data_IF_706929206066
#
_entry.id   IF_706929206066
#
_cell.length_a   1.000
_cell.length_b   1.000
_cell.length_c   1.000
_cell.angle_alpha   90.00
_cell.angle_beta   90.00
_cell.angle_gamma   90.00
#
_symmetry.space_group_name_H-M   'P 1'
#
loop_
_entity.id
_entity.type
_entity.pdbx_description
1 polymer ?
#
# COMPACT_ATOMS: atom_id res chain seq x y z
N UNK A 1 -7.08 22.36 -20.90
CA UNK A 1 -7.82 21.68 -20.19
C UNK A 1 -6.91 21.14 -18.22
N UNK A 2 -8.34 21.41 -17.57
CA UNK A 2 -7.14 21.11 -15.82
C UNK A 2 -7.31 19.42 -15.95
N UNK A 3 -5.98 18.99 -15.70
CA UNK A 3 -5.31 18.22 -15.86
C UNK A 3 -5.59 17.49 -13.63
N UNK A 4 -6.42 16.81 -13.97
CA UNK A 4 -6.68 15.84 -11.97
C UNK A 4 -5.21 15.79 -11.63
N UNK A 5 -4.92 16.54 -10.28
CA UNK A 5 -3.31 15.42 -9.71
C UNK A 5 -3.80 14.61 -9.05
N UNK A 6 -3.17 13.96 -9.03
CA UNK A 6 -3.24 12.83 -8.03
C UNK A 6 -1.91 12.39 -7.18
N UNK A 7 -2.24 11.74 -5.94
CA UNK A 7 -1.19 11.54 -5.20
C UNK A 7 -1.07 9.78 -4.92
N UNK A 8 -0.05 8.89 -4.51
CA UNK A 8 0.06 7.70 -4.33
C UNK A 8 0.65 7.44 -3.14
N UNK A 9 0.28 7.04 -2.22
CA UNK A 9 0.61 6.80 -0.96
C UNK A 9 0.99 5.27 -1.25
N UNK A 10 2.74 4.94 -0.91
CA UNK A 10 2.89 3.54 -0.52
C UNK A 10 3.04 3.17 0.91
N UNK A 11 2.07 2.51 1.08
CA UNK A 11 1.91 1.78 2.83
C UNK A 11 2.12 0.27 3.05
N UNK A 12 3.03 0.37 4.01
CA UNK A 12 3.09 -1.30 4.17
C UNK A 12 1.96 -1.81 5.63
N UNK A 13 1.67 -2.81 5.51
CA UNK A 13 0.39 -3.45 6.14
C UNK A 13 1.49 -4.12 7.39
N UNK A 14 0.89 -4.01 8.52
CA UNK A 14 1.84 -4.23 9.66
C UNK A 14 1.16 -4.76 10.50
N UNK A 15 1.22 -6.12 10.18
CA UNK A 15 -0.17 -7.21 11.33
C UNK A 15 0.43 -7.77 12.72
N UNK A 16 -0.44 -7.48 13.81
CA UNK A 16 0.16 -7.31 15.37
C UNK A 16 0.76 -8.85 15.68
N UNK A 17 -0.16 -9.98 15.03
CA UNK A 17 0.45 -11.35 15.01
C UNK A 17 1.43 -12.02 14.59
N UNK A 18 2.57 -10.53 13.78
CA UNK A 18 4.16 -11.34 13.49
C UNK A 18 3.94 -12.03 12.01
N UNK A 19 2.56 -12.06 11.56
CA UNK A 19 2.73 -12.88 10.16
C UNK A 19 2.57 -11.51 8.98
N UNK A 20 3.45 -12.14 8.25
CA UNK A 20 3.44 -10.79 7.04
C UNK A 20 1.92 -11.02 6.34
N UNK A 21 1.50 -12.17 5.45
CA UNK A 21 0.55 -12.16 5.04
C UNK A 21 -0.62 -13.25 5.63
N UNK A 22 -1.83 -12.75 5.23
CA UNK A 22 -3.10 -13.41 5.51
C UNK A 22 -3.79 -13.45 4.26
N UNK A 23 -3.92 -14.75 3.62
CA UNK A 23 -4.25 -14.51 2.35
C UNK A 23 -5.56 -14.39 2.14
N UNK A 24 -6.25 -14.31 3.39
CA UNK A 24 -8.06 -14.19 3.17
C UNK A 24 -8.14 -12.40 3.12
N UNK A 25 -7.12 -11.66 3.21
CA UNK A 25 -7.03 -10.17 3.14
C UNK A 25 -7.09 -9.63 1.70
N UNK A 26 -8.83 -8.89 1.51
CA UNK A 26 -8.74 -9.11 -0.09
C UNK A 26 -8.84 -6.95 -0.26
N UNK A 27 -8.30 -6.89 -1.34
CA UNK A 27 -8.39 -5.33 -1.64
C UNK A 27 -9.49 -5.07 -1.58
N UNK A 28 -10.77 -5.24 -1.66
CA UNK A 28 -11.75 -4.96 -1.55
C UNK A 28 -12.01 -4.80 0.64
N UNK A 29 -11.21 -5.37 1.16
CA UNK A 29 -11.35 -5.12 2.87
C UNK A 29 -10.86 -3.88 3.09
N UNK A 30 -9.34 -3.79 2.26
CA UNK A 30 -8.65 -2.76 2.52
C UNK A 30 -9.28 -1.08 2.42
N UNK A 31 -10.20 -1.28 1.08
CA UNK A 31 -11.00 -0.05 0.47
C UNK A 31 -12.16 0.53 1.77
N UNK A 32 -12.60 -0.38 1.87
CA UNK A 32 -13.69 -0.62 3.07
C UNK A 32 -13.07 0.14 4.20
N UNK A 33 -12.08 -0.26 4.90
CA UNK A 33 -11.38 -0.06 6.13
C UNK A 33 -10.71 1.37 5.61
N UNK A 34 -10.39 1.63 5.17
CA UNK A 34 -9.76 3.06 4.32
C UNK A 34 -10.87 4.20 4.24
N UNK A 35 -12.11 3.90 3.80
CA UNK A 35 -13.00 4.37 3.55
C UNK A 35 -14.47 4.83 4.88
N UNK A 36 -13.91 3.96 5.98
CA UNK A 36 -14.29 3.93 7.04
C UNK A 36 -13.58 4.34 8.04
N UNK A 37 -12.36 4.37 7.85
CA UNK A 37 -11.85 5.48 8.69
C UNK A 37 -11.50 6.76 7.77
N UNK A 38 -12.03 7.24 7.23
CA UNK A 38 -11.78 8.46 6.07
C UNK A 38 -13.38 9.27 7.00
N UNK A 39 -14.27 8.63 6.42
CA UNK A 39 -15.37 8.44 7.31
C UNK A 39 -15.45 9.07 8.83
N UNK A 40 -14.97 8.24 9.75
CA UNK A 40 -14.83 8.49 10.97
C UNK A 40 -13.93 9.96 11.35
N UNK A 41 -12.48 10.06 10.70
CA UNK A 41 -12.04 11.02 10.86
C UNK A 41 -12.55 12.16 10.54
N UNK A 42 -12.97 12.76 9.48
CA UNK A 42 -13.49 13.26 8.27
C UNK A 42 -14.36 13.37 8.16
N UNK A 43 -15.24 12.95 8.49
CA UNK A 43 -16.53 13.23 8.36
C UNK A 43 -17.33 12.69 6.33
N UNK A 44 -18.31 13.08 6.47
CA UNK A 44 -18.71 13.12 4.93
C UNK A 44 -17.78 13.66 3.91
N UNK A 45 -17.52 15.08 4.35
CA UNK A 45 -16.84 16.04 2.98
C UNK A 45 -15.05 15.47 3.43
N UNK A 46 -14.59 14.58 4.28
CA UNK A 46 -13.68 13.53 3.60
C UNK A 46 -13.68 12.92 2.97
N UNK A 47 -14.61 12.00 2.94
CA UNK A 47 -15.29 10.72 2.05
C UNK A 47 -15.52 11.21 0.71
N UNK A 48 -16.43 12.61 0.78
CA UNK A 48 -16.81 12.73 -0.84
C UNK A 48 -15.79 13.44 -0.98
N UNK A 49 -14.46 14.15 -1.27
CA UNK A 49 -13.55 14.38 -1.66
C UNK A 49 -12.79 13.07 -2.25
N UNK A 50 -12.53 12.34 -1.66
CA UNK A 50 -11.22 11.15 -1.37
C UNK A 50 -12.00 10.03 -2.50
N UNK A 51 -13.42 9.68 -2.33
CA UNK A 51 -13.65 8.64 -3.08
C UNK A 51 -13.58 8.77 -4.69
N UNK A 52 -14.15 10.05 -5.44
CA UNK A 52 -13.91 10.39 -6.63
C UNK A 52 -12.51 10.40 -7.43
N UNK A 53 -11.54 9.44 -6.71
CA UNK A 53 -10.29 9.00 -6.91
C UNK A 53 -9.66 8.54 -6.57
N UNK A 54 -10.09 7.87 -5.45
CA UNK A 54 -9.63 6.21 -3.95
C UNK A 54 -9.35 5.28 -4.90
N UNK A 55 -8.02 4.82 -5.29
CA UNK A 55 -8.25 3.49 -5.87
C UNK A 55 -7.20 3.23 -4.84
N UNK A 56 -7.44 1.49 -4.81
CA UNK A 56 -6.27 0.87 -3.91
C UNK A 56 -5.40 -0.59 -5.11
N UNK A 57 -4.34 -0.43 -5.37
CA UNK A 57 -3.51 -1.43 -6.10
C UNK A 57 -2.63 -2.05 -4.58
N UNK A 58 -2.71 -3.21 -5.12
CA UNK A 58 -2.23 -4.21 -4.12
C UNK A 58 -0.46 -4.62 -4.74
N UNK A 59 0.32 -4.73 -4.37
CA UNK A 59 1.77 -5.09 -5.23
C UNK A 59 1.96 -6.72 -4.76
N UNK A 60 2.77 -7.18 -5.59
CA UNK A 60 2.80 -8.82 -5.65
C UNK A 60 3.43 -8.64 -4.01
N UNK A 61 4.26 -7.84 -3.55
CA UNK A 61 5.11 -8.27 -2.09
C UNK A 61 3.65 -8.25 -1.31
N UNK A 62 3.04 -9.04 -0.44
CA UNK A 62 1.73 -9.36 0.01
C UNK A 62 1.39 -8.38 1.15
N UNK A 63 2.55 -7.36 1.87
CA UNK A 63 2.24 -6.24 3.19
C UNK A 63 1.87 -4.77 2.08
N UNK A 64 2.68 -4.45 1.23
CA UNK A 64 2.37 -3.40 0.64
C UNK A 64 1.08 -3.01 -0.68
N UNK A 65 0.66 -1.91 -0.21
CA UNK A 65 -0.26 -1.29 -1.23
C UNK A 65 0.25 0.22 -1.35
N UNK A 66 -0.23 0.39 -2.72
CA UNK A 66 -0.08 1.52 -3.05
C UNK A 66 -2.13 1.98 -3.54
N UNK A 67 -2.18 3.49 -2.37
CA UNK A 67 -3.48 4.15 -2.65
C UNK A 67 -3.35 5.44 -3.31
N UNK A 68 -4.06 5.46 -4.25
CA UNK A 68 -4.27 7.01 -5.22
C UNK A 68 -5.34 7.44 -4.59
N UNK A 69 -5.02 8.81 -4.39
CA UNK A 69 -5.79 9.72 -4.33
C UNK A 69 -5.99 10.96 -4.73
N UNK A 70 -7.15 11.51 -4.57
CA UNK A 70 -6.82 13.27 -5.39
C UNK A 70 -5.46 13.68 -4.57
N UNK A 71 -4.69 14.98 -5.29
CA UNK A 71 -4.08 16.00 -4.04
C UNK A 71 -4.87 16.52 -2.95
N UNK A 72 -5.89 17.00 -3.06
CA UNK A 72 -6.66 17.47 -2.19
C UNK A 72 -6.92 17.13 -0.81
N UNK A 73 -7.27 15.77 -1.35
CA UNK A 73 -7.51 14.84 -0.51
C UNK A 73 -6.02 13.72 0.40
N UNK A 74 -5.34 13.68 0.18
CA UNK A 74 -3.71 13.25 0.23
C UNK A 74 -3.81 13.35 2.06
N UNK A 75 -3.85 14.41 2.48
CA UNK A 75 -3.11 14.55 4.03
C UNK A 75 -4.54 14.54 4.31
N UNK A 76 -5.84 14.09 4.20
CA UNK A 76 -6.63 13.44 4.79
C UNK A 76 -6.42 12.13 4.73
N UNK A 77 -6.58 11.38 4.00
CA UNK A 77 -6.08 10.06 4.01
C UNK A 77 -4.54 9.64 4.69
N UNK A 78 -3.30 10.42 5.05
CA UNK A 78 -2.87 10.43 5.37
C UNK A 78 -3.09 10.04 6.87
N UNK A 79 -3.80 11.44 7.38
CA UNK A 79 -3.90 11.20 8.86
C UNK A 79 -5.14 10.22 9.15
N UNK A 80 -5.97 9.41 8.45
CA UNK A 80 -7.31 8.42 8.69
C UNK A 80 -6.52 7.44 8.81
N UNK A 81 -5.17 6.99 7.51
CA UNK A 81 -4.42 5.66 7.76
C UNK A 81 -3.49 5.65 9.19
N UNK A 82 -3.06 6.57 9.93
CA UNK A 82 -2.54 6.79 11.16
C UNK A 82 -3.47 6.11 12.60
N UNK A 83 -4.67 6.23 12.16
CA UNK A 83 -5.96 5.92 13.18
C UNK A 83 -6.56 4.43 12.73
N UNK A 84 -6.22 3.56 11.83
CA UNK A 84 -6.72 2.11 11.60
C UNK A 84 -5.55 1.97 12.36
N UNK A 85 -6.59 0.69 13.37
CA UNK A 85 -5.69 -0.82 14.01
C UNK A 85 -6.46 -1.99 13.69
N UNK A 86 -7.27 -1.98 12.91
CA UNK A 86 -7.99 -3.19 12.24
C UNK A 86 -8.20 -3.01 11.39
N UNK A 87 -8.09 -4.46 10.50
CA UNK A 87 -8.49 -4.44 8.61
C UNK A 87 -9.35 -5.93 8.49
N UNK A 88 -10.45 -5.78 8.00
CA UNK A 88 -10.95 -6.62 7.85
C UNK A 88 -11.20 -7.32 9.44
N UNK A 89 -10.90 -9.08 9.63
CA UNK A 89 -10.90 -9.53 10.83
C UNK A 89 -9.13 -9.27 11.43
N UNK A 90 -8.39 -8.59 10.95
CA UNK A 90 -7.37 -8.54 11.70
C UNK A 90 -6.82 -7.80 11.93
N UNK A 91 -5.86 -7.77 13.14
CA UNK A 91 -5.46 -6.87 13.54
C UNK A 91 -4.24 -6.11 12.89
N UNK A 92 -3.76 -4.61 12.29
CA UNK A 92 -3.21 -4.65 11.92
C UNK A 92 -3.29 -2.96 11.75
N UNK A 93 -2.11 -1.86 11.09
CA UNK A 93 -2.15 -0.98 11.04
C UNK A 93 -0.72 -0.82 9.78
N UNK A 94 -1.34 0.61 9.20
CA UNK A 94 -0.99 1.08 7.95
C UNK A 94 0.61 1.97 8.50
N UNK A 95 1.55 1.55 7.74
CA UNK A 95 3.31 2.54 8.01
C UNK A 95 2.72 2.89 6.58
N UNK A 96 3.03 4.04 6.30
CA UNK A 96 3.33 5.02 5.35
C UNK A 96 4.83 5.21 4.49
N UNK A 97 5.20 4.59 3.88
CA UNK A 97 6.66 4.38 3.31
C UNK A 97 6.66 5.65 2.52
N UNK A 98 5.86 6.14 1.59
CA UNK A 98 6.54 6.96 0.68
C UNK A 98 5.04 7.81 0.01
N UNK A 99 5.42 8.99 -0.72
CA UNK A 99 4.16 10.02 -1.27
C UNK A 99 4.52 10.19 -2.29
N UNK A 100 4.02 10.17 -3.74
CA UNK A 100 4.43 10.52 -4.87
C UNK A 100 3.47 10.92 -5.62
N UNK A 101 3.95 12.04 -6.75
CA UNK A 101 3.05 12.44 -7.46
C UNK A 101 2.32 11.59 -8.74
N UNK A 102 3.43 10.67 -8.75
CA UNK A 102 3.41 9.49 -10.30
C UNK A 102 3.25 8.05 -10.02
N UNK A 103 2.63 7.17 -10.95
CA UNK A 103 2.61 5.90 -10.77
C UNK A 103 4.26 5.49 -10.65
N UNK A 104 4.96 6.06 -11.48
CA UNK A 104 6.17 5.83 -12.03
C UNK A 104 7.47 5.81 -10.76
N UNK A 105 7.41 6.73 -10.34
CA UNK A 105 7.72 7.53 -8.99
C UNK A 105 7.75 6.58 -8.22
N UNK A 106 6.61 6.29 -7.66
CA UNK A 106 5.89 5.47 -6.71
C UNK A 106 6.81 4.01 -6.87
N UNK A 107 6.60 3.21 -7.87
CA UNK A 107 7.39 2.11 -8.47
C UNK A 107 8.92 2.44 -8.34
N UNK A 108 9.53 2.85 -8.62
CA UNK A 108 10.84 3.43 -8.79
C UNK A 108 11.42 2.96 -7.17
N UNK A 109 10.44 3.88 -6.11
CA UNK A 109 10.76 3.40 -4.76
C UNK A 109 10.57 2.55 -4.25
N UNK A 110 9.46 1.75 -4.90
CA UNK A 110 9.30 0.51 -4.14
C UNK A 110 10.30 -0.67 -4.27
N UNK A 111 10.76 -0.55 -5.89
CA UNK A 111 12.18 -1.35 -6.15
C UNK A 111 13.09 -0.83 -4.85
N UNK A 112 13.51 -0.09 -4.93
CA UNK A 112 14.54 0.37 -4.17
C UNK A 112 14.36 -0.46 -2.55
N UNK A 113 12.67 0.00 -2.50
CA UNK A 113 12.73 -0.87 -0.74
C UNK A 113 12.82 -2.17 -1.02
N UNK A 114 12.45 -2.89 -1.78
CA UNK A 114 12.72 -4.14 -2.27
C UNK A 114 13.79 -4.91 -2.18
N UNK A 115 14.77 -4.11 -2.94
CA UNK A 115 16.59 -4.09 -2.58
C UNK A 115 17.05 -4.58 -1.68
N UNK A 116 16.68 -2.73 -0.70
CA UNK A 116 17.31 -3.38 0.86
C UNK A 116 16.45 -4.41 1.87
N UNK A 117 15.12 -4.26 1.32
CA UNK A 117 14.44 -5.59 2.11
C UNK A 117 14.94 -6.61 1.92
N UNK A 118 15.28 -7.47 0.74
CA UNK A 118 15.49 -8.23 0.15
C UNK A 118 16.86 -9.44 1.20
N UNK A 119 17.34 -9.12 2.01
CA UNK A 119 18.34 -9.52 2.61
C UNK A 119 17.50 -10.12 3.66
N UNK A 120 16.52 -9.12 4.31
CA UNK A 120 15.85 -9.58 5.72
C UNK A 120 15.10 -10.75 4.81
N UNK A 121 14.36 -10.85 3.99
CA UNK A 121 13.19 -11.64 3.57
C UNK A 121 13.82 -12.88 2.99
N UNK A 122 15.10 -13.24 2.41
CA UNK A 122 16.00 -14.05 2.31
C UNK A 122 16.42 -14.86 3.75
N UNK A 123 16.31 -14.11 4.81
CA UNK A 123 16.74 -14.57 6.13
C UNK A 123 15.27 -15.74 6.55
N UNK A 124 14.65 -14.64 6.24
CA UNK A 124 13.35 -15.16 6.96
C UNK A 124 11.99 -16.22 6.22
N UNK A 125 12.60 -16.90 5.01
CA UNK A 125 12.07 -17.97 4.38
C UNK A 125 12.69 -19.10 4.89
N UNK A 126 12.55 -19.93 5.05
CA UNK A 126 12.76 -21.59 5.66
C UNK A 126 12.90 -22.56 4.55
N UNK A 127 11.86 -22.08 3.70
CA UNK A 127 12.78 -23.56 2.50
C UNK A 127 13.10 -22.67 0.87
N UNK A 128 13.65 -23.18 -0.26
CA UNK A 128 14.70 -22.83 -1.17
C UNK A 128 13.34 -22.45 -1.87
N UNK A 129 11.95 -22.75 -1.93
CA UNK A 129 10.82 -22.48 -2.66
C UNK A 129 10.23 -21.56 -2.47
N UNK A 130 10.45 -20.96 -1.10
CA UNK A 130 10.11 -19.61 -0.66
C UNK A 130 11.06 -18.67 -1.33
N UNK A 131 12.11 -18.63 -1.39
CA UNK A 131 13.42 -17.94 -1.90
C UNK A 131 13.35 -17.78 -2.85
N UNK A 132 12.83 -18.67 -3.97
CA UNK A 132 12.54 -18.29 -5.59
C UNK A 132 11.59 -17.81 -5.96
N UNK A 133 10.18 -17.95 -4.84
CA UNK A 133 9.38 -16.96 -5.30
C UNK A 133 9.48 -15.58 -4.82
N UNK A 134 10.01 -15.48 -3.81
CA UNK A 134 10.78 -14.08 -3.31
C UNK A 134 11.15 -13.67 -4.13
N UNK A 135 12.16 -14.27 -5.09
CA UNK A 135 12.79 -13.60 -6.16
C UNK A 135 12.38 -13.28 -7.01
N UNK A 136 11.24 -14.24 -7.31
CA UNK A 136 10.86 -14.17 -8.90
C UNK A 136 9.76 -13.06 -8.81
N UNK A 137 9.25 -12.79 -7.23
CA UNK A 137 8.31 -11.60 -7.17
C UNK A 137 8.91 -10.64 -7.17
N UNK A 138 9.44 -10.18 -6.50
CA UNK A 138 10.76 -8.72 -6.98
C UNK A 138 11.07 -8.79 -7.93
N UNK A 139 11.58 -9.76 -9.26
CA UNK A 139 11.83 -9.47 -10.61
C UNK A 139 11.11 -9.13 -11.93
N UNK A 140 9.38 -9.82 -10.97
CA UNK A 140 8.88 -9.00 -11.84
C UNK A 140 8.08 -7.39 -11.21
N UNK A 141 8.59 -7.36 -9.95
CA UNK A 141 7.86 -6.28 -9.85
C UNK A 141 9.00 -4.75 -10.29
N UNK A 142 10.16 -5.30 -10.58
CA UNK A 142 11.11 -4.33 -11.53
C UNK A 142 10.46 -3.72 -12.63
N UNK A 143 10.01 -2.31 -13.06
CA UNK A 143 9.89 -1.70 -14.34
C UNK A 143 10.90 -2.50 -15.28
N UNK A 144 10.27 -3.17 -16.36
CA UNK A 144 10.76 -3.08 -17.34
C UNK A 144 11.79 -1.69 -17.40
N UNK A 145 12.97 -1.19 -17.51
CA UNK A 145 13.51 0.04 -17.83
C UNK A 145 13.13 0.08 -19.08
N UNK A 146 12.61 1.35 -19.60
CA UNK A 146 12.50 1.47 -21.06
C UNK A 146 13.21 2.39 -21.08
N UNK A 147 14.90 2.07 -21.67
CA UNK A 147 15.73 2.97 -21.80
C UNK A 147 15.06 3.88 -22.82
#
# INVERSE_FOLDING_TARGET
MVRQKNRYLLCEIIYIDGRRLHRNLQQRDIYHCVRNALAKEHGEYGVALALRSLSIQAYFHPNIVMIRVSRDAHKMLQSALFFIRKIGQYEAFFNTLHISGTIRTCQKFYVGYLRRELPKLLRECKTPEEEKEVKKAISSCVPVEVT
#
